data_IF_693544174573
#
_entry.id   IF_693544174573
#
_cell.length_a   1.000
_cell.length_b   1.000
_cell.length_c   1.000
_cell.angle_alpha   90.00
_cell.angle_beta   90.00
_cell.angle_gamma   90.00
#
_symmetry.space_group_name_H-M   'P 1'
#
loop_
_entity.id
_entity.type
_entity.pdbx_description
1 polymer ?
#
# COMPACT_ATOMS: atom_id res chain seq x y z
N UNK A 1 -21.85 40.89 -2.44
CA UNK A 1 -20.39 40.65 -2.85
C UNK A 1 -20.88 39.68 -3.35
N UNK A 2 -20.36 39.87 -4.83
CA UNK A 2 -19.48 38.21 -6.03
C UNK A 2 -19.04 37.19 -5.65
N UNK A 3 -19.66 36.02 -5.94
CA UNK A 3 -18.60 34.51 -5.30
C UNK A 3 -17.58 34.85 -5.98
N UNK A 4 -16.32 34.52 -5.86
CA UNK A 4 -14.75 34.94 -6.49
C UNK A 4 -14.85 33.64 -6.89
N UNK A 5 -14.59 33.28 -8.15
CA UNK A 5 -14.16 31.97 -8.71
C UNK A 5 -12.95 31.61 -8.35
N UNK A 6 -13.18 29.69 -8.24
CA UNK A 6 -11.92 29.46 -7.64
C UNK A 6 -10.62 28.93 -8.75
N UNK A 7 -9.64 29.48 -8.86
CA UNK A 7 -8.57 29.27 -9.67
C UNK A 7 -8.65 27.93 -9.62
N UNK A 8 -8.42 27.53 -11.34
CA UNK A 8 -7.63 26.25 -11.43
C UNK A 8 -6.52 25.56 -11.04
N UNK A 9 -6.21 24.51 -10.65
CA UNK A 9 -4.74 24.24 -10.02
C UNK A 9 -4.02 24.11 -11.00
N UNK A 10 -2.59 24.78 -11.45
CA UNK A 10 -2.01 24.05 -12.87
C UNK A 10 -1.44 23.58 -12.72
N UNK A 11 -1.34 22.45 -13.40
CA UNK A 11 -0.46 21.17 -13.40
C UNK A 11 1.06 21.26 -13.09
N UNK A 12 1.48 21.00 -12.54
CA UNK A 12 3.20 20.96 -12.53
C UNK A 12 3.56 20.15 -13.15
N UNK A 13 4.53 20.18 -14.32
CA UNK A 13 5.51 19.12 -15.25
C UNK A 13 6.01 18.03 -14.36
N UNK A 14 5.12 17.11 -14.58
CA UNK A 14 6.01 15.76 -14.32
C UNK A 14 7.02 15.42 -15.32
N UNK A 15 8.16 15.12 -15.11
CA UNK A 15 9.16 14.80 -15.77
C UNK A 15 8.77 13.37 -16.47
N UNK A 16 9.62 13.23 -17.69
CA UNK A 16 8.98 12.17 -18.83
C UNK A 16 9.47 10.99 -18.41
N UNK A 17 8.73 10.25 -17.39
CA UNK A 17 8.83 8.56 -17.53
C UNK A 17 8.13 7.87 -18.59
N UNK A 18 8.55 7.19 -19.27
CA UNK A 18 7.07 6.42 -20.15
C UNK A 18 6.85 5.63 -19.61
N UNK A 19 5.59 6.06 -20.47
CA UNK A 19 4.08 5.11 -19.86
C UNK A 19 3.65 4.41 -20.08
N UNK A 20 4.51 2.93 -19.29
CA UNK A 20 3.93 1.64 -19.25
C UNK A 20 3.12 1.67 -18.49
N UNK A 21 2.14 1.29 -18.00
CA UNK A 21 1.21 1.36 -17.23
C UNK A 21 1.65 0.73 -15.46
N UNK A 22 1.57 1.29 -14.59
CA UNK A 22 2.66 0.79 -13.39
C UNK A 22 1.89 0.08 -12.63
N UNK A 23 2.45 -1.24 -12.31
CA UNK A 23 1.77 -1.87 -11.73
C UNK A 23 2.65 -2.38 -10.04
N UNK A 24 1.96 -2.54 -9.38
CA UNK A 24 2.47 -3.16 -7.56
C UNK A 24 1.85 -4.13 -7.53
N UNK A 25 2.97 -5.15 -7.05
CA UNK A 25 2.48 -6.42 -6.21
C UNK A 25 2.84 -6.28 -4.89
N UNK A 26 2.04 -6.83 -4.21
CA UNK A 26 2.33 -7.15 -3.07
C UNK A 26 1.95 -8.44 -2.26
N UNK A 27 2.01 -9.01 -1.11
CA UNK A 27 1.71 -10.10 -0.50
C UNK A 27 2.22 -10.45 0.71
N UNK A 28 2.24 -10.05 1.87
CA UNK A 28 2.78 -10.32 3.47
C UNK A 28 2.41 -11.45 3.66
N UNK A 29 3.39 -12.92 3.48
CA UNK A 29 2.93 -14.09 3.22
C UNK A 29 3.19 -14.98 2.13
N UNK A 30 2.89 -15.00 0.71
CA UNK A 30 3.47 -15.18 -0.14
C UNK A 30 4.24 -15.99 -0.68
N UNK A 31 4.26 -17.62 -1.48
CA UNK A 31 5.47 -18.00 -1.78
C UNK A 31 5.54 -17.39 -3.15
N UNK A 32 6.78 -16.69 -3.15
CA UNK A 32 7.30 -15.79 -4.23
C UNK A 32 8.25 -17.17 -4.03
N UNK A 33 8.81 -17.83 -3.36
CA UNK A 33 9.75 -18.58 -2.99
C UNK A 33 9.86 -19.78 -3.67
N UNK A 34 8.54 -20.08 -4.26
CA UNK A 34 7.66 -21.71 -5.51
C UNK A 34 8.48 -20.71 -6.62
N UNK A 35 7.57 -20.18 -7.06
CA UNK A 35 7.36 -19.29 -8.16
C UNK A 35 8.43 -18.61 -8.60
N UNK A 36 9.26 -17.31 -7.87
CA UNK A 36 10.25 -17.20 -8.31
C UNK A 36 11.37 -17.94 -9.08
N UNK A 37 11.34 -18.83 -8.92
CA UNK A 37 12.50 -19.79 -9.46
C UNK A 37 12.22 -20.14 -11.23
N UNK A 38 10.85 -20.47 -11.52
CA UNK A 38 10.34 -19.93 -12.90
C UNK A 38 10.43 -18.92 -13.67
N UNK A 39 11.61 -19.17 -14.79
CA UNK A 39 11.81 -17.52 -15.40
C UNK A 39 10.60 -16.95 -15.58
N UNK A 40 9.32 -17.75 -16.44
CA UNK A 40 8.17 -16.81 -16.84
C UNK A 40 7.66 -15.91 -15.41
N UNK A 41 7.55 -16.66 -14.68
CA UNK A 41 6.85 -15.82 -13.37
C UNK A 41 7.69 -14.93 -13.23
N UNK A 42 9.33 -14.95 -12.66
CA UNK A 42 9.89 -13.88 -13.00
C UNK A 42 10.00 -12.45 -13.53
N UNK A 43 9.69 -13.09 -15.18
CA UNK A 43 9.07 -12.30 -15.91
C UNK A 43 8.06 -11.37 -15.84
N UNK A 44 7.32 -11.90 -15.52
CA UNK A 44 5.69 -11.69 -15.33
C UNK A 44 5.68 -10.65 -13.94
N UNK A 45 6.24 -10.76 -13.16
CA UNK A 45 6.50 -9.76 -11.85
C UNK A 45 7.12 -8.87 -12.18
N UNK A 46 8.58 -8.71 -12.95
CA UNK A 46 9.27 -7.61 -13.35
C UNK A 46 9.10 -6.71 -14.29
N UNK A 47 7.17 -6.85 -14.68
CA UNK A 47 6.66 -5.79 -14.85
C UNK A 47 6.15 -5.28 -14.50
N UNK A 48 6.08 -5.20 -12.94
CA UNK A 48 6.03 -4.01 -11.87
C UNK A 48 6.93 -3.25 -12.01
N UNK A 49 6.47 -1.37 -11.43
CA UNK A 49 7.54 -0.43 -11.44
C UNK A 49 8.00 -0.67 -10.03
N UNK A 50 7.10 -0.67 -9.32
CA UNK A 50 7.02 -0.86 -7.87
C UNK A 50 6.84 -2.42 -7.22
N UNK A 51 7.56 -3.12 -6.48
CA UNK A 51 7.13 -4.38 -5.68
C UNK A 51 7.84 -4.71 -4.24
N UNK A 52 6.61 -4.85 -3.88
CA UNK A 52 6.60 -4.78 -2.43
C UNK A 52 6.79 -6.14 -1.99
N UNK A 53 7.94 -6.38 -1.07
CA UNK A 53 7.96 -7.76 -0.62
C UNK A 53 8.43 -7.85 0.78
N UNK A 54 8.14 -9.01 1.69
CA UNK A 54 8.87 -9.29 2.91
C UNK A 54 9.97 -9.56 3.14
N UNK A 55 10.71 -8.46 3.97
CA UNK A 55 12.00 -8.62 4.14
C UNK A 55 12.55 -9.94 4.77
N UNK A 56 11.52 -10.36 5.87
CA UNK A 56 11.89 -11.72 6.84
C UNK A 56 11.89 -12.56 5.36
N UNK A 57 11.29 -12.93 4.33
CA UNK A 57 11.58 -13.80 3.47
C UNK A 57 12.74 -13.76 2.81
N UNK A 58 13.19 -12.59 2.69
CA UNK A 58 14.72 -12.90 1.69
C UNK A 58 15.99 -13.20 3.48
N UNK A 59 15.63 -12.42 4.36
CA UNK A 59 16.58 -12.43 5.18
C UNK A 59 16.91 -13.47 6.15
N UNK A 60 15.86 -13.81 6.06
CA UNK A 60 16.08 -15.41 7.35
C UNK A 60 16.12 -16.53 6.70
N UNK A 61 15.46 -16.52 5.54
CA UNK A 61 15.84 -17.84 4.73
C UNK A 61 16.98 -17.23 3.63
N UNK A 62 18.24 -18.10 4.27
CA UNK A 62 19.30 -18.46 3.31
C UNK A 62 19.36 -18.91 2.04
N UNK A 63 18.27 -19.37 1.54
CA UNK A 63 17.79 -20.07 0.62
C UNK A 63 17.30 -18.78 -0.99
N UNK A 64 16.85 -17.39 -0.21
CA UNK A 64 15.67 -16.96 -1.34
C UNK A 64 16.62 -15.79 -1.81
N UNK A 65 17.64 -15.79 -0.75
CA UNK A 65 18.53 -14.91 -0.90
C UNK A 65 20.02 -15.07 -1.84
N UNK A 66 20.14 -17.15 -1.58
CA UNK A 66 20.80 -17.32 -2.95
C UNK A 66 20.25 -17.78 -3.91
N UNK A 67 19.33 -17.32 -4.52
CA UNK A 67 18.37 -17.72 -5.42
C UNK A 67 18.61 -16.48 -6.04
N UNK A 68 18.80 -15.53 -5.48
CA UNK A 68 18.96 -14.07 -6.62
C UNK A 68 17.71 -13.79 -6.98
N UNK A 69 16.77 -13.50 -6.26
CA UNK A 69 15.22 -13.42 -7.07
C UNK A 69 14.93 -12.29 -7.41
N UNK A 70 15.50 -10.96 -6.53
CA UNK A 70 15.40 -9.70 -6.81
C UNK A 70 16.62 -8.92 -8.01
N UNK A 71 17.55 -9.77 -7.97
CA UNK A 71 18.69 -9.54 -9.27
C UNK A 71 17.84 -10.19 -10.40
N UNK A 72 17.71 -11.48 -10.28
CA UNK A 72 16.64 -11.99 -11.38
C UNK A 72 15.36 -10.97 -12.19
N UNK A 73 14.87 -10.11 -10.91
CA UNK A 73 13.65 -8.93 -11.46
C UNK A 73 14.49 -8.24 -11.78
N UNK A 74 15.22 -7.55 -11.88
CA UNK A 74 16.37 -6.37 -11.57
C UNK A 74 16.50 -6.67 -12.99
N UNK A 75 17.33 -7.70 -13.64
CA UNK A 75 17.37 -8.16 -15.11
C UNK A 75 16.77 -7.85 -16.00
N UNK A 76 15.20 -8.68 -15.79
CA UNK A 76 14.43 -8.39 -16.72
C UNK A 76 14.11 -6.67 -16.92
N UNK A 77 13.70 -6.24 -15.38
CA UNK A 77 13.62 -4.78 -15.46
C UNK A 77 14.07 -4.08 -14.34
N UNK A 78 15.51 -3.48 -14.76
CA UNK A 78 16.06 -2.28 -14.14
C UNK A 78 15.85 -1.96 -13.48
N UNK A 79 14.04 -1.24 -13.97
CA UNK A 79 14.06 0.24 -13.47
C UNK A 79 12.81 -0.01 -12.54
N UNK A 80 12.72 -1.30 -12.27
CA UNK A 80 12.02 -1.81 -11.13
C UNK A 80 12.07 -1.67 -9.15
N UNK A 81 11.34 -0.91 -8.79
CA UNK A 81 11.50 -0.92 -7.75
C UNK A 81 11.40 -2.04 -6.71
N UNK A 82 11.99 -2.38 -5.56
CA UNK A 82 11.83 -3.35 -5.03
C UNK A 82 12.48 -2.65 -3.63
N UNK A 83 10.88 -2.90 -2.52
CA UNK A 83 10.66 -2.55 -1.35
C UNK A 83 10.34 -3.46 -0.33
N UNK A 84 11.27 -3.08 0.78
CA UNK A 84 10.79 -4.37 1.70
C UNK A 84 9.72 -3.92 2.94
N UNK A 85 8.91 -5.13 2.64
CA UNK A 85 7.90 -4.63 4.26
C UNK A 85 8.33 -4.63 5.55
N UNK A 86 8.31 -3.89 5.94
CA UNK A 86 8.30 -4.19 7.61
C UNK A 86 7.29 -3.35 9.05
N UNK A 87 7.31 -4.00 10.08
CA UNK A 87 6.45 -3.82 10.66
C UNK A 87 7.22 -2.31 11.45
N UNK A 88 6.75 -1.49 11.53
CA UNK A 88 6.69 -0.34 12.33
C UNK A 88 6.71 0.40 13.89
N UNK A 89 5.56 -0.52 14.26
CA UNK A 89 5.63 -1.00 15.83
C UNK A 89 5.06 -1.87 16.15
N UNK A 90 5.22 -3.44 15.61
CA UNK A 90 4.68 -4.25 16.17
C UNK A 90 6.36 -6.01 15.66
N UNK A 91 5.64 -6.56 17.04
CA UNK A 91 6.78 -7.88 16.50
C UNK A 91 6.32 -8.88 16.91
N UNK A 92 6.00 -9.90 15.69
CA UNK A 92 5.65 -11.34 15.69
C UNK A 92 6.56 -12.29 16.81
N UNK A 93 5.01 -12.41 17.24
CA UNK A 93 5.76 -13.61 18.98
C UNK A 93 6.11 -15.05 18.01
N UNK A 94 5.45 -15.56 17.01
CA UNK A 94 6.45 -16.66 16.16
C UNK A 94 8.12 -16.56 15.89
N UNK A 95 8.51 -15.32 16.19
CA UNK A 95 9.66 -14.99 15.74
C UNK A 95 10.70 -15.76 16.72
N UNK A 96 10.10 -15.81 17.96
CA UNK A 96 11.16 -16.52 19.08
C UNK A 96 11.92 -17.88 18.66
N UNK A 97 10.84 -18.80 17.78
CA UNK A 97 11.34 -19.75 17.24
C UNK A 97 12.69 -19.42 15.60
N UNK A 98 12.58 -18.49 15.11
CA UNK A 98 13.32 -17.85 14.01
C UNK A 98 14.59 -18.43 14.28
N UNK A 99 15.60 -18.98 13.36
CA UNK A 99 16.95 -19.12 13.38
C UNK A 99 17.67 -17.93 14.49
N UNK A 100 18.53 -18.49 14.88
CA UNK A 100 19.72 -17.64 15.87
C UNK A 100 20.28 -16.54 14.72
N UNK A 101 20.50 -15.99 14.76
CA UNK A 101 21.07 -15.08 14.07
C UNK A 101 20.38 -14.15 12.40
N UNK A 102 19.48 -15.18 12.06
CA UNK A 102 17.87 -14.24 11.42
C UNK A 102 17.63 -12.74 11.78
N UNK A 103 17.12 -12.31 10.80
CA UNK A 103 16.99 -10.94 10.84
C UNK A 103 15.42 -10.38 12.05
N UNK A 104 14.47 -11.96 11.55
CA UNK A 104 13.33 -11.44 12.31
C UNK A 104 13.55 -12.23 13.99
N UNK A 105 14.49 -13.13 14.21
CA UNK A 105 14.94 -13.57 15.68
C UNK A 105 15.94 -12.43 16.14
N UNK A 106 16.85 -11.40 15.40
CA UNK A 106 17.57 -10.47 16.06
C UNK A 106 17.17 -9.75 16.56
N UNK A 107 15.83 -9.05 15.41
CA UNK A 107 14.79 -8.00 15.76
C UNK A 107 14.38 -8.07 16.97
N UNK A 108 13.68 -9.40 17.30
CA UNK A 108 12.83 -10.63 18.79
C UNK A 108 13.58 -10.19 19.49
N UNK A 109 14.83 -10.45 20.09
CA UNK A 109 15.15 -10.84 21.01
C UNK A 109 16.01 -9.39 21.59
N UNK A 110 15.97 -8.26 20.25
CA UNK A 110 16.47 -6.99 20.72
C UNK A 110 15.03 -5.86 21.56
N UNK A 111 14.22 -6.52 20.53
CA UNK A 111 13.20 -5.56 20.79
C UNK A 111 12.19 -5.84 22.38
N UNK A 112 12.39 -6.98 22.61
CA UNK A 112 11.92 -7.74 23.68
C UNK A 112 11.56 -7.09 25.24
N UNK A 113 12.59 -6.39 25.24
CA UNK A 113 12.44 -4.85 26.51
C UNK A 113 11.94 -3.81 26.20
N UNK A 114 11.09 -3.77 25.11
CA UNK A 114 10.73 -2.15 24.85
C UNK A 114 9.18 -3.19 24.30
N UNK A 115 8.07 -4.13 24.71
CA UNK A 115 7.05 -4.73 24.72
C UNK A 115 6.51 -3.49 25.37
N UNK A 116 5.05 -3.13 25.21
CA UNK A 116 3.88 -2.44 25.33
C UNK A 116 3.18 -3.22 26.21
N UNK A 117 2.22 -2.41 27.11
CA UNK A 117 1.42 -3.13 27.84
C UNK A 117 -0.12 -2.38 27.72
N UNK A 118 -1.05 -2.60 28.32
CA UNK A 118 -2.43 -2.10 28.48
C UNK A 118 -2.72 -1.52 29.61
N UNK A 119 -3.65 -0.38 30.05
CA UNK A 119 -4.02 0.30 31.58
C UNK A 119 -3.90 -0.84 32.67
N UNK A 120 -4.29 -2.02 32.15
CA UNK A 120 -4.29 -3.61 33.39
C UNK A 120 -2.80 -4.10 33.50
N UNK A 121 -1.65 -3.85 32.71
CA UNK A 121 -0.42 -4.58 32.63
C UNK A 121 -0.82 -5.66 31.61
N UNK A 122 -1.57 -5.86 31.08
CA UNK A 122 -1.58 -7.14 30.17
C UNK A 122 -0.61 -6.64 29.39
N UNK A 123 0.00 -7.83 28.20
CA UNK A 123 0.98 -7.76 26.95
C UNK A 123 0.09 -6.37 25.57
N UNK A 124 0.05 -5.47 25.52
CA UNK A 124 -0.35 -5.18 24.58
C UNK A 124 -0.44 -5.79 22.81
N UNK A 125 -1.19 -5.99 22.71
CA UNK A 125 -1.73 -6.71 21.08
C UNK A 125 -2.60 -6.05 20.29
N UNK A 126 -1.85 -5.47 19.00
CA UNK A 126 -2.87 -4.76 17.96
C UNK A 126 -3.08 -5.81 16.97
N UNK A 127 -2.65 -7.19 17.06
CA UNK A 127 -2.84 -8.05 15.84
C UNK A 127 -2.53 -9.50 16.36
N UNK A 128 -3.22 -10.33 16.10
CA UNK A 128 -3.69 -11.75 16.78
C UNK A 128 -1.31 -12.66 16.53
N UNK A 129 -1.27 -12.74 17.63
CA UNK A 129 0.17 -12.93 17.29
C UNK A 129 0.90 -12.12 17.45
N UNK A 130 1.18 -10.87 17.53
CA UNK A 130 1.78 -9.54 17.20
C UNK A 130 2.35 -8.95 18.76
N UNK A 131 3.01 -8.43 19.37
CA UNK A 131 2.94 -7.61 20.43
C UNK A 131 3.23 -6.19 20.25
N UNK A 132 2.73 -5.69 20.13
CA UNK A 132 2.78 -3.81 20.24
C UNK A 132 4.24 -3.39 20.73
N UNK A 133 5.11 -2.86 20.23
CA UNK A 133 6.32 -1.67 20.64
C UNK A 133 6.08 -0.37 21.24
N UNK A 134 6.64 -0.60 22.58
CA UNK A 134 7.12 1.04 23.08
C UNK A 134 7.84 1.83 22.41
N UNK A 135 6.94 2.37 20.66
CA UNK A 135 8.16 3.59 19.64
C UNK A 135 8.18 4.79 20.72
N UNK A 136 7.59 5.00 21.56
CA UNK A 136 7.85 6.05 22.34
C UNK A 136 9.24 6.12 23.01
N UNK A 137 9.63 4.74 23.29
CA UNK A 137 11.42 5.25 23.24
C UNK A 137 12.65 4.83 22.07
N UNK A 138 13.07 6.20 22.35
CA UNK A 138 14.07 6.17 20.80
C UNK A 138 14.66 4.97 20.71
N UNK A 139 15.32 4.53 21.98
CA UNK A 139 16.04 2.88 21.81
C UNK A 139 15.37 2.18 21.15
N UNK A 140 13.56 1.69 21.25
CA UNK A 140 13.13 0.93 20.67
C UNK A 140 13.22 1.25 18.93
N UNK A 141 13.19 2.20 18.55
CA UNK A 141 13.16 3.20 17.69
C UNK A 141 14.29 2.96 16.64
N UNK A 142 15.67 3.17 17.24
CA UNK A 142 16.73 2.80 16.99
C UNK A 142 17.06 1.41 16.75
N UNK A 143 16.56 0.84 17.44
CA UNK A 143 17.12 -0.44 17.47
C UNK A 143 16.00 -1.22 15.62
N UNK A 144 14.96 -0.47 15.36
CA UNK A 144 14.30 -0.68 14.33
C UNK A 144 14.77 -0.65 13.14
N UNK A 145 15.07 0.48 13.29
CA UNK A 145 16.12 1.22 11.82
C UNK A 145 17.64 0.21 11.73
N UNK A 146 18.54 0.41 12.71
CA UNK A 146 19.93 0.07 12.76
C UNK A 146 19.42 -1.47 12.37
N UNK A 147 18.92 -2.33 13.18
CA UNK A 147 18.85 -3.48 12.23
C UNK A 147 18.75 -3.74 11.10
N UNK A 148 17.28 -2.87 10.51
CA UNK A 148 17.22 -3.09 8.96
C UNK A 148 18.41 -2.84 8.28
N UNK A 149 18.96 -1.32 8.58
CA UNK A 149 19.59 -1.04 8.08
C UNK A 149 21.49 -2.15 7.95
N UNK A 150 21.45 -2.90 8.85
CA UNK A 150 22.79 -3.69 8.76
C UNK A 150 22.33 -4.46 8.29
N UNK A 151 21.05 -5.24 8.40
CA UNK A 151 20.66 -6.68 7.14
C UNK A 151 20.62 -5.98 5.81
N UNK A 152 20.16 -5.16 5.29
CA UNK A 152 20.49 -4.39 3.97
C UNK A 152 21.72 -4.28 3.42
N UNK A 153 22.61 -3.88 4.71
CA UNK A 153 24.00 -3.40 4.30
C UNK A 153 24.90 -5.01 3.69
N UNK A 154 24.47 -6.03 4.92
CA UNK A 154 25.35 -7.25 5.05
C UNK A 154 25.07 -8.55 4.02
N UNK A 155 24.16 -8.12 3.67
CA UNK A 155 23.22 -9.17 2.37
C UNK A 155 23.65 -9.51 1.06
N UNK A 156 23.17 -9.91 0.18
CA UNK A 156 23.42 -9.43 -0.97
C UNK A 156 22.07 -8.60 -1.73
N UNK A 157 21.00 -8.75 -0.89
CA UNK A 157 19.81 -8.64 -0.94
C UNK A 157 19.87 -7.16 -1.04
N UNK A 158 19.03 -6.45 -1.83
CA UNK A 158 19.32 -4.57 -1.98
C UNK A 158 18.15 -4.13 -2.23
N UNK A 159 17.11 -3.50 -1.41
CA UNK A 159 15.83 -2.62 -1.22
C UNK A 159 16.14 -1.33 -1.78
N UNK A 160 15.35 -1.07 -2.57
CA UNK A 160 15.12 0.28 -3.56
C UNK A 160 14.59 1.19 -2.00
N UNK A 161 13.50 1.00 -1.20
CA UNK A 161 13.09 1.46 0.07
C UNK A 161 12.44 0.41 0.96
N UNK A 162 11.25 1.12 1.96
CA UNK A 162 10.86 0.23 2.97
C UNK A 162 8.99 0.50 2.60
N UNK A 163 8.31 -0.41 2.86
CA UNK A 163 6.87 -0.14 2.82
C UNK A 163 6.30 -0.16 4.41
N UNK A 164 5.68 0.43 5.31
CA UNK A 164 5.87 0.89 6.60
C UNK A 164 4.29 0.13 6.90
N UNK A 165 4.19 -0.94 7.79
CA UNK A 165 2.83 -1.23 8.15
C UNK A 165 3.07 -1.49 9.72
N UNK A 166 2.45 -0.58 10.28
CA UNK A 166 0.83 0.19 9.84
C UNK A 166 1.05 1.48 10.44
N UNK A 167 0.59 2.31 10.17
CA UNK A 167 0.93 3.81 11.04
C UNK A 167 -0.95 4.35 11.29
N UNK A 168 -1.16 4.32 12.60
CA UNK A 168 -1.85 4.30 13.07
C UNK A 168 -2.47 6.09 13.58
N UNK A 169 -3.85 6.72 13.36
CA UNK A 169 -3.67 8.18 14.30
C UNK A 169 -3.52 7.66 15.97
N UNK A 170 -4.22 6.30 16.42
CA UNK A 170 -3.58 5.55 17.37
C UNK A 170 -3.35 4.31 17.58
N UNK A 171 -3.38 3.61 18.56
CA UNK A 171 -2.95 1.99 18.48
C UNK A 171 -4.48 1.22 17.89
N UNK A 172 -4.67 1.01 16.80
CA UNK A 172 -5.99 0.26 16.49
C UNK A 172 -5.78 -1.42 17.10
N UNK A 173 -6.83 -1.73 17.79
CA UNK A 173 -7.08 -2.33 18.31
C UNK A 173 -7.83 -3.89 17.52
N UNK A 174 -8.33 -4.65 16.93
CA UNK A 174 -9.29 -5.04 16.24
C UNK A 174 -10.05 -6.09 16.98
N UNK A 175 -11.28 -6.22 17.23
CA UNK A 175 -12.20 -7.16 17.76
C UNK A 175 -11.92 -8.45 18.05
N UNK A 176 -11.46 -8.89 17.64
CA UNK A 176 -11.39 -10.21 17.47
C UNK A 176 -9.64 -10.70 18.36
N UNK A 177 -8.91 -9.48 18.58
CA UNK A 177 -8.03 -9.57 19.54
C UNK A 177 -8.28 -9.63 20.95
N UNK A 178 -7.69 -10.52 21.48
CA UNK A 178 -8.13 -10.25 23.08
C UNK A 178 -6.83 -10.01 23.85
N UNK A 179 -6.63 -8.89 24.99
CA UNK A 179 -6.16 -8.48 25.58
C UNK A 179 -6.89 -7.58 26.92
N UNK A 180 -6.83 -7.91 28.03
CA UNK A 180 -7.19 -7.27 29.10
C UNK A 180 -7.02 -5.59 29.16
N UNK A 181 -7.91 -4.70 29.05
CA UNK A 181 -7.61 -3.22 29.42
C UNK A 181 -7.51 -2.26 27.97
N UNK A 182 -7.13 -0.97 28.05
CA UNK A 182 -7.01 -0.55 26.56
C UNK A 182 -5.41 0.02 26.78
N UNK A 183 -5.10 0.23 25.28
CA UNK A 183 -3.78 0.65 24.88
C UNK A 183 -3.31 1.66 25.79
N UNK A 184 -1.60 1.64 26.56
CA UNK A 184 -1.38 2.49 27.21
C UNK A 184 0.18 2.78 27.08
N UNK A 185 1.04 3.11 26.13
CA UNK A 185 2.04 3.03 26.12
C UNK A 185 3.47 4.02 26.94
N UNK A 186 2.62 4.38 27.61
CA UNK A 186 3.89 5.68 28.36
C UNK A 186 3.24 4.89 29.78
N UNK A 187 2.38 3.89 29.64
CA UNK A 187 2.50 3.16 31.58
C UNK A 187 1.82 4.66 32.45
N UNK A 188 1.05 5.44 32.09
CA UNK A 188 0.43 6.74 33.29
C UNK A 188 -0.79 5.98 33.91
N UNK A 189 -1.46 4.70 33.28
CA UNK A 189 -2.88 4.43 33.63
C UNK A 189 -3.71 5.01 32.74
N UNK A 190 -3.93 5.89 31.71
CA UNK A 190 -5.07 6.67 31.08
C UNK A 190 -4.80 6.17 29.70
N UNK A 191 -5.77 5.61 29.18
CA UNK A 191 -6.49 4.74 28.06
C UNK A 191 -5.90 6.23 26.88
N UNK A 192 -4.89 5.34 25.94
CA UNK A 192 -4.42 6.43 24.48
C UNK A 192 -5.77 6.77 23.80
N UNK A 193 -6.58 6.43 23.72
CA UNK A 193 -7.57 7.57 23.21
C UNK A 193 -8.18 8.47 23.86
N UNK A 194 -7.56 8.64 25.07
CA UNK A 194 -8.19 9.72 26.31
C UNK A 194 -6.65 10.34 26.80
N UNK A 195 -6.03 10.28 26.29
CA UNK A 195 -4.57 10.73 26.77
C UNK A 195 -3.97 11.79 25.05
N UNK A 196 -3.87 12.82 25.41
CA UNK A 196 -3.98 13.35 24.11
C UNK A 196 -2.21 13.70 24.25
N UNK A 197 -1.54 13.91 24.95
CA UNK A 197 0.28 14.50 25.48
C UNK A 197 0.46 12.33 24.71
N UNK A 198 -0.26 11.29 25.35
CA UNK A 198 0.51 9.84 24.87
C UNK A 198 0.06 9.82 23.10
N UNK A 199 -0.94 10.47 22.52
CA UNK A 199 -1.29 10.44 21.11
C UNK A 199 -0.38 11.43 20.74
N UNK A 200 0.25 12.59 21.26
CA UNK A 200 0.88 13.54 20.63
C UNK A 200 2.54 12.98 20.61
N UNK A 201 2.55 12.45 21.48
CA UNK A 201 3.94 11.65 21.61
C UNK A 201 4.08 10.49 20.60
N UNK A 202 3.21 9.34 20.63
CA UNK A 202 2.87 8.68 19.68
C UNK A 202 2.88 9.05 18.12
N UNK A 203 2.84 10.59 17.34
CA UNK A 203 2.59 10.82 16.52
C UNK A 203 4.11 11.36 16.24
N UNK A 204 4.76 11.90 16.84
CA UNK A 204 6.13 12.24 17.00
C UNK A 204 7.32 10.98 17.06
N UNK A 205 6.87 9.95 17.49
CA UNK A 205 7.65 8.78 17.44
C UNK A 205 7.69 8.05 15.97
N UNK A 206 6.30 8.19 15.46
CA UNK A 206 6.23 7.40 14.02
C UNK A 206 6.65 8.66 13.27
N UNK A 207 6.80 9.94 13.37
CA UNK A 207 7.86 10.77 12.33
C UNK A 207 9.49 10.93 12.75
N UNK A 208 10.11 10.58 13.80
CA UNK A 208 11.13 10.52 14.49
C UNK A 208 11.64 8.77 13.40
N UNK A 209 11.07 8.00 13.62
CA UNK A 209 10.63 6.56 12.62
C UNK A 209 11.19 7.01 11.13
N UNK A 210 10.48 7.01 10.44
CA UNK A 210 10.45 7.74 9.17
C UNK A 210 12.05 8.61 8.78
N UNK A 211 12.01 9.16 9.38
CA UNK A 211 13.22 10.65 9.46
C UNK A 211 14.49 9.54 9.92
N UNK A 212 14.36 8.74 10.88
CA UNK A 212 15.84 7.85 10.96
C UNK A 212 15.88 7.19 10.04
N UNK A 213 14.73 6.45 9.51
CA UNK A 213 15.15 5.46 8.04
C UNK A 213 15.55 6.63 6.83
N UNK A 214 15.46 7.23 6.37
CA UNK A 214 15.56 8.31 5.60
C UNK A 214 17.26 8.81 5.80
N UNK A 215 17.09 9.12 7.29
CA UNK A 215 19.10 9.64 7.52
C UNK A 215 19.67 8.32 7.36
N UNK A 216 19.07 7.42 7.55
CA UNK A 216 20.49 6.32 7.51
C UNK A 216 20.39 5.94 5.86
N UNK A 217 19.16 5.69 5.05
CA UNK A 217 19.55 4.94 3.80
C UNK A 217 19.65 6.00 2.68
N UNK A 218 19.67 7.45 2.89
CA UNK A 218 19.59 8.67 2.41
C UNK A 218 18.37 9.07 1.80
N UNK A 219 18.32 10.14 0.96
CA UNK A 219 16.92 10.95 0.33
C UNK A 219 16.38 10.08 -0.98
N UNK A 220 16.89 9.24 -1.57
CA UNK A 220 16.39 8.51 -2.65
C UNK A 220 15.91 7.01 -1.99
N UNK A 221 16.17 7.04 -0.71
CA UNK A 221 15.21 5.52 -0.62
C UNK A 221 13.93 5.75 -0.26
N UNK A 222 13.55 4.89 -1.34
CA UNK A 222 11.50 5.20 -1.11
C UNK A 222 10.90 4.22 0.74
N UNK A 223 9.69 5.08 0.70
CA UNK A 223 9.29 4.88 1.80
C UNK A 223 7.39 5.03 1.62
N UNK A 224 6.93 3.65 1.61
CA UNK A 224 5.83 4.31 1.99
C UNK A 224 4.53 3.47 2.61
N UNK A 225 3.98 4.17 3.18
CA UNK A 225 3.10 4.16 4.52
C UNK A 225 1.81 3.33 4.23
N UNK A 226 1.68 2.07 4.77
CA UNK A 226 0.06 1.73 5.43
C UNK A 226 -0.22 2.62 6.53
N UNK A 227 -1.05 2.27 6.43
CA UNK A 227 -1.94 3.40 7.71
C UNK A 227 -2.89 4.45 7.44
N UNK A 228 -3.78 4.68 8.33
CA UNK A 228 -5.00 5.63 8.16
C UNK A 228 -4.16 6.65 8.32
N UNK A 229 -3.21 7.12 8.78
CA UNK A 229 -2.28 8.14 9.46
C UNK A 229 -2.09 8.92 7.87
N UNK A 230 -1.46 8.43 6.87
CA UNK A 230 -1.39 8.85 6.33
C UNK A 230 -2.23 9.17 5.07
N UNK A 231 -3.20 8.28 5.05
CA UNK A 231 -4.35 8.88 4.15
C UNK A 231 -5.22 10.09 4.97
N UNK A 232 -5.06 11.00 5.86
CA UNK A 232 -5.76 11.71 6.26
C UNK A 232 -4.95 12.75 6.73
N UNK A 233 -3.64 12.44 6.96
CA UNK A 233 -2.48 13.22 7.27
C UNK A 233 -1.30 13.93 5.89
N UNK A 234 -2.23 14.89 5.51
CA UNK A 234 -0.90 15.82 4.29
C UNK A 234 0.22 16.10 4.92
N UNK A 235 0.43 16.34 5.85
CA UNK A 235 2.33 16.50 6.88
C UNK A 235 2.63 15.44 6.74
N UNK A 236 2.06 14.45 7.73
CA UNK A 236 2.47 13.21 7.89
C UNK A 236 2.95 12.48 6.17
N UNK A 237 2.09 12.48 5.16
CA UNK A 237 2.34 11.76 4.06
C UNK A 237 3.47 12.39 3.32
N UNK A 238 3.27 13.52 3.24
CA UNK A 238 4.62 14.43 2.31
C UNK A 238 6.10 13.63 2.93
N UNK A 239 6.10 13.39 4.35
CA UNK A 239 7.06 12.47 4.52
C UNK A 239 7.41 11.39 3.95
N UNK A 240 6.60 10.44 3.31
CA UNK A 240 6.84 9.35 2.78
C UNK A 240 7.05 9.65 0.67
N UNK A 241 7.60 8.51 0.30
CA UNK A 241 6.80 8.63 -1.07
C UNK A 241 5.75 8.03 -1.37
N UNK A 242 4.81 7.35 -0.93
CA UNK A 242 3.87 6.58 -0.97
C UNK A 242 2.52 6.63 0.34
N UNK A 243 1.63 6.35 -0.18
CA UNK A 243 0.43 6.02 0.81
C UNK A 243 -0.16 4.57 0.29
N UNK A 244 -0.48 3.68 1.29
CA UNK A 244 -1.52 2.59 0.94
C UNK A 244 -2.71 2.52 1.84
N UNK A 245 -3.48 1.94 0.37
CA UNK A 245 -5.38 2.04 1.07
C UNK A 245 -5.77 0.41 1.42
N UNK A 246 -5.10 -0.07 2.23
CA UNK A 246 -5.22 -1.55 2.88
C UNK A 246 -6.94 -1.72 2.93
N UNK A 247 -7.63 -3.13 2.17
CA UNK A 247 -8.52 -3.17 1.84
C UNK A 247 -9.80 -1.68 1.26
N UNK A 248 -9.20 -1.40 0.30
CA UNK A 248 -9.67 -0.58 -0.47
C UNK A 248 -10.82 -0.59 -1.67
N UNK A 249 -12.00 0.20 -1.35
CA UNK A 249 -12.27 1.53 -0.30
C UNK A 249 -12.73 1.58 0.78
N UNK A 250 -13.26 -0.03 1.46
CA UNK A 250 -13.94 0.06 2.35
C UNK A 250 -13.17 0.20 3.76
N UNK A 251 -12.09 0.42 3.95
CA UNK A 251 -11.46 0.63 5.25
C UNK A 251 -11.35 2.22 5.61
N UNK A 252 -11.39 2.81 4.50
CA UNK A 252 -11.20 4.52 4.80
C UNK A 252 -12.49 5.01 4.37
N UNK A 253 -13.08 4.94 3.75
CA UNK A 253 -14.28 5.66 2.99
C UNK A 253 -15.66 5.54 3.50
N UNK A 254 -16.45 6.29 3.98
CA UNK A 254 -17.52 5.49 4.47
C UNK A 254 -19.09 5.13 3.59
N UNK A 255 -19.43 4.18 4.18
CA UNK A 255 -20.87 3.57 3.45
C UNK A 255 -22.11 4.17 3.38
N UNK A 256 -22.19 4.33 2.54
CA UNK A 256 -22.70 2.32 1.93
C UNK A 256 -21.70 3.08 0.38
N UNK A 257 -21.14 4.53 0.04
CA UNK A 257 -20.85 4.80 -1.64
C UNK A 257 -19.41 5.08 -1.08
N UNK A 258 -18.77 3.79 -0.62
CA UNK A 258 -17.30 4.44 -0.32
C UNK A 258 -16.22 4.82 -1.63
N UNK A 259 -16.82 4.28 -2.74
CA UNK A 259 -15.73 4.35 -3.95
C UNK A 259 -15.98 5.86 -4.58
N UNK A 260 -17.26 6.19 -4.39
CA UNK A 260 -17.64 7.67 -4.66
C UNK A 260 -17.14 8.81 -3.95
N UNK A 261 -17.49 8.29 -2.61
CA UNK A 261 -16.43 9.35 -1.41
C UNK A 261 -14.56 9.17 -2.04
N UNK A 262 -14.17 8.26 -2.72
CA UNK A 262 -12.89 8.12 -2.54
C UNK A 262 -12.66 9.05 -3.92
N UNK A 263 -13.65 8.81 -4.96
CA UNK A 263 -13.70 9.88 -6.34
C UNK A 263 -13.90 10.81 -6.35
N UNK A 264 -14.42 11.60 -5.41
CA UNK A 264 -15.07 12.81 -5.14
C UNK A 264 -13.88 13.95 -4.92
N UNK A 265 -13.72 14.57 -5.75
CA UNK A 265 -12.82 15.65 -5.69
C UNK A 265 -12.81 16.78 -5.14
N UNK A 266 -14.20 16.90 -4.36
CA UNK A 266 -14.31 17.65 -3.32
C UNK A 266 -14.45 17.27 -1.95
N UNK A 267 -14.03 16.52 -1.78
CA UNK A 267 -13.79 15.18 -0.48
C UNK A 267 -12.43 15.70 -0.28
N UNK A 268 -11.84 16.43 0.88
CA UNK A 268 -10.28 16.43 1.33
C UNK A 268 -9.58 15.20 0.83
N UNK A 269 -10.20 14.23 1.34
CA UNK A 269 -9.29 12.51 1.41
C UNK A 269 -9.58 11.69 0.05
N UNK A 270 -10.15 12.31 -0.85
CA UNK A 270 -9.93 11.71 -2.07
C UNK A 270 -8.62 10.86 -2.71
N UNK A 271 -8.95 10.24 -3.84
CA UNK A 271 -7.68 10.21 -4.55
C UNK A 271 -7.17 11.31 -5.22
N UNK A 272 -8.09 11.85 -5.40
CA UNK A 272 -7.67 13.35 -6.26
C UNK A 272 -6.15 14.35 -5.16
N UNK A 273 -6.66 14.63 -3.99
CA UNK A 273 -6.00 15.02 -3.16
C UNK A 273 -4.91 14.55 -2.19
N UNK A 274 -5.04 12.99 -2.04
CA UNK A 274 -4.21 12.58 -1.60
C UNK A 274 -3.13 11.54 -2.29
N UNK A 275 -3.36 11.02 -3.53
CA UNK A 275 -2.34 11.04 -4.08
C UNK A 275 -1.10 12.26 -4.82
N UNK A 276 -1.62 13.41 -4.42
CA UNK A 276 -0.60 14.90 -4.04
C UNK A 276 0.23 15.14 -3.12
N UNK A 277 0.09 14.43 -2.19
CA UNK A 277 0.23 14.32 -0.67
C UNK A 277 1.97 14.08 -0.81
N UNK A 278 2.00 12.75 -1.21
CA UNK A 278 3.47 12.49 -0.54
C UNK A 278 4.63 12.95 -1.94
N UNK A 279 5.85 12.70 -1.55
CA UNK A 279 7.04 13.15 -2.62
C UNK A 279 6.93 12.52 -3.59
N UNK A 280 7.56 13.66 -4.56
CA UNK A 280 7.36 13.27 -6.00
C UNK A 280 8.94 12.92 -6.09
N UNK A 281 9.91 12.34 -4.90
CA UNK A 281 10.91 11.99 -5.52
C UNK A 281 10.81 10.73 -5.81
N UNK A 282 12.26 10.09 -5.79
CA UNK A 282 12.72 8.25 -5.98
C UNK A 282 11.16 8.01 -7.34
N UNK A 283 10.74 8.42 -7.61
CA UNK A 283 9.52 7.37 -9.01
C UNK A 283 8.46 7.74 -8.38
N UNK A 284 8.46 8.44 -7.11
CA UNK A 284 6.85 9.00 -6.52
C UNK A 284 5.78 9.78 -7.11
N UNK A 285 4.85 10.36 -6.71
CA UNK A 285 4.07 9.78 -5.30
C UNK A 285 3.60 8.43 -5.83
N UNK A 286 3.82 7.40 -5.05
CA UNK A 286 3.18 5.90 -4.95
C UNK A 286 1.81 6.01 -4.24
N UNK A 287 0.43 6.07 -4.80
CA UNK A 287 -0.55 5.42 -4.36
C UNK A 287 -0.70 4.07 -4.45
N UNK A 288 -1.02 3.32 -3.52
CA UNK A 288 -1.10 1.65 -3.68
C UNK A 288 -2.61 1.46 -2.88
N UNK A 289 -3.02 0.53 -3.98
CA UNK A 289 -4.92 0.30 -3.78
C UNK A 289 -4.66 -1.41 -3.30
N UNK A 290 -5.52 -1.59 -2.09
CA UNK A 290 -5.01 -3.33 -1.93
C UNK A 290 -6.55 -3.35 -1.63
N UNK A 291 -7.15 -4.59 -1.99
CA UNK A 291 -7.95 -5.68 -1.72
C UNK A 291 -7.87 -6.82 -1.92
N UNK A 292 -8.21 -7.67 -1.07
CA UNK A 292 -8.01 -9.18 -0.89
C UNK A 292 -9.73 -9.59 -1.20
N UNK A 293 -10.43 -8.89 -1.06
CA UNK A 293 -12.08 -9.36 -1.71
C UNK A 293 -12.09 -9.87 -2.65
N UNK A 294 -13.21 -10.59 -3.43
CA UNK A 294 -13.33 -11.75 -4.79
C UNK A 294 -14.84 -10.85 -5.00
N UNK A 295 -15.33 -10.41 -6.22
CA UNK A 295 -16.58 -10.43 -6.78
C UNK A 295 -17.02 -11.93 -7.70
N UNK A 296 -17.99 -12.24 -7.49
CA UNK A 296 -18.81 -12.76 -8.17
C UNK A 296 -20.22 -12.32 -8.39
N UNK A 297 -20.36 -12.11 -10.04
CA UNK A 297 -21.71 -11.93 -10.09
C UNK A 297 -22.31 -12.84 -11.32
N UNK A 298 -23.84 -12.73 -12.15
CA UNK A 298 -24.26 -13.59 -13.04
C UNK A 298 -24.35 -12.29 -13.88
N UNK A 299 -23.89 -12.93 -15.06
CA UNK A 299 -24.00 -12.00 -16.47
C UNK A 299 -25.70 -12.42 -16.86
N UNK A 300 -26.00 -11.39 -17.83
CA UNK A 300 -27.48 -12.03 -18.43
C UNK A 300 -27.96 -13.35 -19.07
N UNK A 301 -26.92 -14.46 -19.19
CA UNK A 301 -27.00 -15.90 -19.13
C UNK A 301 -27.28 -16.84 -18.04
N UNK A 302 -26.82 -16.09 -16.85
CA UNK A 302 -27.23 -16.87 -15.28
C UNK A 302 -25.55 -17.44 -15.37
N UNK A 303 -24.21 -17.01 -15.80
CA UNK A 303 -23.19 -17.72 -15.65
C UNK A 303 -22.49 -16.85 -14.65
N UNK A 304 -22.27 -17.70 -13.80
CA UNK A 304 -21.34 -16.76 -12.66
C UNK A 304 -19.93 -16.50 -13.50
N UNK A 305 -19.80 -14.58 -13.28
CA UNK A 305 -18.79 -13.95 -13.77
C UNK A 305 -17.79 -13.42 -12.66
N UNK A 306 -16.10 -13.89 -12.17
CA UNK A 306 -15.41 -13.28 -11.74
C UNK A 306 -14.88 -12.02 -12.03
N UNK A 307 -14.59 -10.88 -11.46
CA UNK A 307 -14.01 -9.63 -11.36
C UNK A 307 -12.93 -9.82 -9.94
N UNK A 308 -11.66 -9.83 -10.37
CA UNK A 308 -10.58 -9.00 -9.35
C UNK A 308 -10.36 -7.74 -9.16
N UNK A 309 -10.85 -7.29 -8.06
CA UNK A 309 -10.47 -5.69 -7.31
C UNK A 309 -9.55 -4.66 -8.21
N UNK A 310 -8.15 -5.90 -8.27
CA UNK A 310 -7.33 -5.04 -9.56
C UNK A 310 -8.07 -4.80 -10.65
N UNK A 311 -9.00 -5.45 -11.17
CA UNK A 311 -9.41 -4.71 -12.56
C UNK A 311 -10.17 -2.94 -12.19
N UNK A 312 -10.64 -2.98 -11.52
CA UNK A 312 -11.08 -1.74 -10.69
C UNK A 312 -10.24 -0.66 -10.72
N UNK A 313 -9.44 -1.11 -9.88
CA UNK A 313 -8.00 -0.31 -9.61
C UNK A 313 -7.30 0.16 -10.43
N UNK A 314 -7.03 -0.89 -11.53
CA UNK A 314 -6.07 -0.37 -12.89
C UNK A 314 -6.71 0.84 -13.20
N UNK A 315 -8.94 0.57 -14.10
CA UNK A 315 -9.29 2.14 -14.61
C UNK A 315 -9.04 2.99 -13.75
N UNK A 316 -8.68 3.19 -12.27
CA UNK A 316 -8.90 4.22 -11.31
C UNK A 316 -7.67 4.81 -11.70
N UNK A 317 -6.48 3.71 -11.60
CA UNK A 317 -5.11 4.11 -12.14
C UNK A 317 -5.00 4.71 -12.92
N UNK A 318 -5.50 4.40 -14.32
CA UNK A 318 -5.66 5.11 -15.35
C UNK A 318 -5.98 6.93 -15.35
N UNK A 319 -7.13 6.66 -14.62
CA UNK A 319 -7.50 7.88 -14.89
C UNK A 319 -6.95 8.95 -13.54
N UNK A 320 -5.82 8.46 -12.44
CA UNK A 320 -5.54 9.53 -12.00
C UNK A 320 -4.04 8.82 -12.19
N UNK A 321 -3.28 9.75 -11.96
CA UNK A 321 -2.10 10.00 -11.87
C UNK A 321 -1.56 9.35 -10.59
N UNK A 322 -0.44 8.54 -11.08
CA UNK A 322 0.46 8.50 -9.40
C UNK A 322 -0.61 7.18 -8.66
N UNK A 323 -1.39 6.20 -9.32
CA UNK A 323 -1.90 5.49 -8.92
C UNK A 323 -1.48 4.09 -9.43
N UNK A 324 -1.14 2.73 -8.75
CA UNK A 324 -0.55 1.87 -8.88
C UNK A 324 -1.45 0.81 -8.11
N UNK A 325 -2.19 -0.03 -9.18
CA UNK A 325 -3.03 -1.11 -8.17
C UNK A 325 -1.96 -1.88 -7.65
N UNK A 326 -2.52 -2.52 -6.61
CA UNK A 326 -1.51 -3.58 -6.08
C UNK A 326 -2.33 -4.82 -5.97
N UNK A 327 -1.56 -5.59 -6.39
CA UNK A 327 -2.26 -6.81 -6.66
C UNK A 327 -1.76 -8.06 -5.46
N UNK A 328 -2.61 -8.58 -4.71
CA UNK A 328 -2.54 -9.39 -3.47
C UNK A 328 -2.42 -10.56 -3.82
N UNK A 329 -1.25 -11.69 -3.36
CA UNK A 329 -1.45 -13.05 -3.97
C UNK A 329 -1.39 -13.92 -2.70
N UNK A 330 -1.55 -13.49 -1.46
CA UNK A 330 -1.47 -13.68 -0.55
C UNK A 330 -2.68 -15.21 0.17
N UNK A 331 -3.77 -15.09 -0.50
CA UNK A 331 -4.62 -16.07 0.15
C UNK A 331 -5.15 -17.09 -0.99
N UNK A 332 -4.22 -18.08 -1.41
CA UNK A 332 -4.05 -19.19 -2.43
C UNK A 332 -4.57 -19.42 -3.83
N UNK A 333 -3.71 -17.94 -4.52
CA UNK A 333 -4.55 -18.53 -5.90
C UNK A 333 -3.50 -18.49 -6.61
N UNK A 334 -3.21 -19.16 -7.64
CA UNK A 334 -2.80 -19.12 -9.58
C UNK A 334 -3.06 -18.63 -10.32
N UNK A 335 -3.63 -17.38 -9.78
CA UNK A 335 -4.33 -16.43 -10.78
C UNK A 335 -4.04 -15.33 -10.22
N UNK A 336 -3.76 -14.15 -10.92
CA UNK A 336 -3.01 -13.69 -12.15
C UNK A 336 -2.68 -12.42 -12.22
N UNK A 337 -1.51 -11.78 -12.16
CA UNK A 337 -1.55 -10.85 -13.04
C UNK A 337 -1.93 -10.58 -14.19
N UNK A 338 -3.25 -9.17 -14.58
CA UNK A 338 -3.43 -9.01 -16.12
C UNK A 338 -2.64 -9.69 -17.12
N UNK A 339 -3.50 -10.33 -17.53
CA UNK A 339 -1.81 -11.53 -19.14
C UNK A 339 -1.43 -10.75 -19.56
N UNK A 340 -2.11 -9.58 -19.91
CA UNK A 340 -1.12 -8.26 -20.54
C UNK A 340 -1.76 -6.63 -19.94
N UNK A 341 -1.18 -5.93 -19.67
CA UNK A 341 -1.54 -4.26 -19.30
C UNK A 341 -1.76 -3.88 -20.94
N UNK A 342 -3.28 -3.30 -20.97
CA UNK A 342 -3.14 -2.58 -22.19
C UNK A 342 -2.26 -1.22 -22.44
N UNK A 343 -1.72 -1.23 -23.49
CA UNK A 343 -0.94 -0.05 -23.32
C UNK A 343 -1.45 1.00 -23.95
N UNK A 344 -2.13 1.97 -23.53
CA UNK A 344 -2.39 2.99 -24.21
C UNK A 344 -2.17 4.13 -24.42
N UNK A 345 -0.40 4.13 -23.80
CA UNK A 345 0.58 5.35 -24.32
C UNK A 345 1.09 6.28 -23.81
N UNK A 346 0.90 7.46 -23.53
CA UNK A 346 1.45 8.34 -22.86
C UNK A 346 -0.18 9.22 -22.63
N UNK A 347 -0.73 9.31 -21.50
CA UNK A 347 -2.01 10.32 -21.30
C UNK A 347 -1.58 11.70 -22.84
N UNK A 348 -2.65 12.38 -22.70
CA UNK A 348 -2.48 13.54 -23.74
C UNK A 348 -2.85 14.98 -23.17
N UNK A 349 -4.41 14.64 -22.05
CA UNK A 349 -4.70 15.55 -21.26
C UNK A 349 -4.50 14.80 -19.85
N UNK A 350 -5.29 15.80 -18.90
CA UNK A 350 -5.82 15.46 -17.90
C UNK A 350 -7.01 14.89 -17.54
N UNK A 351 -7.19 13.77 -16.65
CA UNK A 351 -8.57 13.71 -16.34
C UNK A 351 -10.23 14.71 -16.40
N UNK A 352 -11.05 13.97 -17.16
CA UNK A 352 -11.82 14.93 -17.82
C UNK A 352 -13.27 14.20 -16.84
N UNK A 353 -13.61 15.38 -15.89
CA UNK A 353 -14.85 14.65 -15.13
C UNK A 353 -15.98 15.59 -15.35
N UNK A 354 -17.23 14.92 -15.96
CA UNK A 354 -18.69 15.72 -16.07
C UNK A 354 -19.68 14.81 -15.07
N UNK A 355 -20.10 15.15 -14.07
CA UNK A 355 -20.55 14.37 -13.10
C UNK A 355 -20.12 13.28 -12.66
N UNK A 356 -21.37 12.58 -12.95
CA UNK A 356 -20.50 10.75 -12.43
C UNK A 356 -19.65 9.84 -13.82
N UNK A 357 -19.19 10.90 -15.01
CA UNK A 357 -18.42 10.45 -15.89
C UNK A 357 -16.93 10.71 -15.99
N UNK A 358 -15.88 10.04 -15.80
CA UNK A 358 -14.45 10.45 -16.13
C UNK A 358 -13.84 9.76 -17.11
N UNK A 359 -12.87 10.61 -17.93
CA UNK A 359 -12.75 10.17 -19.04
C UNK A 359 -10.80 10.81 -19.09
N UNK A 360 -10.03 9.90 -20.14
CA UNK A 360 -8.70 10.33 -19.64
C UNK A 360 -8.79 9.82 -21.18
N UNK A 361 -7.66 10.72 -21.99
CA UNK A 361 -7.37 10.34 -23.35
C UNK A 361 -5.38 10.06 -23.37
N UNK A 362 -5.04 9.22 -24.22
CA UNK A 362 -4.15 8.43 -24.07
C UNK A 362 -3.59 8.04 -25.68
N UNK A 363 -2.52 8.44 -25.93
CA UNK A 363 -1.63 8.58 -27.05
C UNK A 363 -2.07 7.15 -28.20
N UNK A 364 -2.14 5.89 -27.32
CA UNK A 364 -3.12 4.86 -28.27
C UNK A 364 -4.67 4.87 -28.18
N UNK A 365 -4.81 5.64 -27.06
CA UNK A 365 -6.48 5.03 -26.52
C UNK A 365 -6.91 6.24 -25.80
N UNK A 366 -8.18 5.42 -25.47
CA UNK A 366 -8.81 6.28 -24.12
C UNK A 366 -9.29 5.36 -22.83
N UNK A 367 -9.69 5.66 -21.71
CA UNK A 367 -10.58 5.12 -20.91
C UNK A 367 -11.61 6.09 -20.61
N UNK A 368 -12.98 5.62 -20.74
CA UNK A 368 -13.61 5.89 -19.48
C UNK A 368 -14.83 4.92 -18.72
N UNK A 369 -14.86 6.14 -17.87
CA UNK A 369 -15.04 5.38 -16.33
C UNK A 369 -16.80 5.53 -16.02
N UNK A 370 -17.67 5.50 -15.75
CA UNK A 370 -19.08 6.07 -15.38
C UNK A 370 -19.31 5.22 -13.65
N UNK A 371 -19.77 6.16 -13.28
CA UNK A 371 -20.02 5.87 -11.44
C UNK A 371 -21.01 5.72 -11.23
N UNK A 372 -21.79 4.63 -10.18
CA UNK A 372 -23.25 4.30 -10.21
C UNK A 372 -23.44 4.76 -8.95
N UNK A 373 -23.82 4.47 -8.12
CA UNK A 373 -24.31 5.05 -6.50
C UNK A 373 -22.67 4.44 -6.24
N UNK A 374 -21.71 4.49 -6.60
CA UNK A 374 -20.55 4.12 -6.31
C UNK A 374 -20.27 3.03 -4.73
N UNK A 375 -21.40 2.68 -4.89
CA UNK A 375 -21.30 1.22 -3.39
C UNK A 375 -20.48 -0.08 -3.84
N UNK A 376 -19.40 -0.28 -2.87
CA UNK A 376 -18.88 -1.57 -3.40
C UNK A 376 -19.50 -2.80 -2.77
N UNK A 377 -18.96 -3.70 -4.10
CA UNK A 377 -18.41 -4.33 -4.61
C UNK A 377 -18.61 -3.66 -6.49
N UNK A 378 -19.68 -2.83 -6.39
CA UNK A 378 -20.07 -2.75 -8.27
C UNK A 378 -19.96 -1.07 -8.31
N UNK A 379 -19.38 -0.49 -8.02
CA UNK A 379 -19.36 1.11 -7.73
C UNK A 379 -19.05 1.70 -9.63
N UNK A 380 -18.64 1.11 -10.46
CA UNK A 380 -18.55 2.24 -11.38
C UNK A 380 -18.99 1.00 -12.68
N UNK A 381 -19.14 1.68 -14.10
CA UNK A 381 -18.71 0.95 -15.12
C UNK A 381 -17.65 1.32 -15.73
N UNK A 382 -16.56 0.87 -16.80
CA UNK A 382 -15.72 0.92 -17.56
C UNK A 382 -15.95 0.43 -18.83
N UNK A 383 -14.99 1.29 -19.61
CA UNK A 383 -15.03 1.03 -21.13
C UNK A 383 -12.90 1.84 -21.63
N UNK A 384 -12.72 0.66 -21.95
CA UNK A 384 -11.04 0.86 -22.39
C UNK A 384 -11.21 0.43 -24.26
N UNK A 385 -11.01 2.10 -25.01
CA UNK A 385 -10.46 1.60 -26.39
C UNK A 385 -8.48 1.68 -26.63
N UNK A 386 -8.66 0.97 -27.53
CA UNK A 386 -7.65 1.00 -28.30
C UNK A 386 -7.53 1.32 -29.88
N UNK A 387 -6.45 1.98 -30.91
CA UNK A 387 -6.24 2.53 -31.96
C UNK A 387 -8.09 2.49 -32.26
N UNK A 388 -8.90 3.41 -31.78
CA UNK A 388 -10.85 3.31 -32.10
C UNK A 388 -11.22 1.79 -32.12
N UNK A 389 -10.55 1.26 -31.26
CA UNK A 389 -11.58 -0.04 -31.25
C UNK A 389 -11.58 -0.40 -29.54
N UNK A 390 -12.89 -0.79 -29.35
CA UNK A 390 -12.76 -1.14 -27.74
C UNK A 390 -12.54 -2.40 -27.68
N UNK A 391 -11.74 -2.54 -26.99
CA UNK A 391 -10.84 -3.92 -26.29
C UNK A 391 -11.33 -4.30 -25.05
N UNK A 392 -11.79 -3.30 -24.21
CA UNK A 392 -12.42 -4.11 -22.61
C UNK A 392 -13.99 -2.81 -21.76
N UNK A 393 -14.61 -3.89 -21.71
CA UNK A 393 -15.85 -3.13 -21.21
C UNK A 393 -16.21 -4.19 -19.51
N UNK A 394 -16.38 -2.92 -18.88
CA UNK A 394 -17.11 -3.77 -17.76
C UNK A 394 -18.89 -2.64 -18.03
N UNK A 395 -20.15 -3.68 -18.02
CA UNK A 395 -21.60 -2.99 -17.91
C UNK A 395 -22.16 -3.99 -16.57
N UNK A 396 -22.31 -2.69 -15.42
CA UNK A 396 -22.13 -3.88 -14.16
C UNK A 396 -23.46 -4.21 -14.13
N UNK A 397 -23.86 -5.55 -14.13
CA UNK A 397 -24.78 -6.26 -14.54
C UNK A 397 -25.77 -6.79 -13.54
N UNK A 398 -27.13 -6.99 -13.28
CA UNK A 398 -27.85 -7.28 -12.07
C UNK A 398 -27.23 -8.33 -10.86
N UNK A 399 -26.71 -7.71 -9.62
CA UNK A 399 -26.58 -8.37 -8.19
C UNK A 399 -27.57 -9.34 -8.09
N UNK A 400 -27.22 -10.39 -7.13
CA UNK A 400 -27.56 -11.52 -6.43
C UNK A 400 -27.62 -10.35 -5.04
N UNK A 401 -28.98 -10.42 -4.08
CA UNK A 401 -28.53 -9.69 -3.31
C UNK A 401 -27.40 -10.93 -1.89
#
# INVERSE_FOLDING_TARGET
MRPTAKTPLSPKTAGSASSVTRITAHGPGSPLTVQGQDPATAEKIARADLLTITTRLFWDNGPYEALGIVDRIKSHNPECKVIGYILSEDIRLEWVDAQPGSYGRNLYDALLPYWSYTTTGDTLMNWPGMVTLNILDQTCREIIVSTYVDYHNQTSTRFDGVFWDYYALQVWIPSFVTCEGEADLDLDGIPMPQDPDEVAAYHAAQEDLVTRMRTAMGDGFIQVFNGVRAQVDSTFAAMGDGINYELFPTLMFDEPAEMSHAMNINDPISLWHTSTWPRTTAGGPYVLLENIQRYNYFDDQGVVQKYDSGDFFRVIGLLIDGIWPVWDSVHEHWWDWPEVMVNLGDPLEPTVINGDVFTRQFTYGDVRMEMGDGEWPNPFSWEITVNSNLVEMLDIPFHYP
#
